data_IF_658249212042
#
_entry.id   IF_658249212042
#
_cell.length_a   1.000
_cell.length_b   1.000
_cell.length_c   1.000
_cell.angle_alpha   90.00
_cell.angle_beta   90.00
_cell.angle_gamma   90.00
#
_symmetry.space_group_name_H-M   'P 1'
#
loop_
_entity.id
_entity.type
_entity.pdbx_description
1 polymer ?
#
# COMPACT_ATOMS: atom_id res chain seq x y z
N UNK A 1 61.51 45.68 37.15
CA UNK A 1 62.69 45.19 36.06
C UNK A 1 62.38 44.28 35.04
N UNK A 2 62.06 44.83 34.18
CA UNK A 2 60.71 44.22 33.30
C UNK A 2 61.69 43.50 31.89
N UNK A 3 60.86 42.38 31.78
CA UNK A 3 60.70 41.70 30.19
C UNK A 3 59.44 40.54 29.96
N UNK A 4 58.55 41.49 29.42
CA UNK A 4 57.43 40.67 28.43
C UNK A 4 58.67 39.85 27.30
N UNK A 5 58.39 38.69 27.08
CA UNK A 5 58.99 38.04 25.65
C UNK A 5 57.42 37.57 25.10
N UNK A 6 57.07 37.87 24.29
CA UNK A 6 55.75 38.33 23.42
C UNK A 6 55.69 36.11 22.72
N UNK A 7 53.95 36.31 22.52
CA UNK A 7 53.43 35.07 21.89
C UNK A 7 54.20 34.97 20.47
N UNK A 8 54.55 33.67 20.02
CA UNK A 8 54.39 33.22 18.69
C UNK A 8 53.56 31.95 18.47
N UNK A 9 52.29 32.59 18.28
CA UNK A 9 51.14 30.96 17.87
C UNK A 9 51.80 30.98 16.38
N UNK A 10 52.53 29.95 16.51
CA UNK A 10 52.80 29.31 14.66
C UNK A 10 52.09 27.98 14.68
N UNK A 11 51.11 28.02 13.70
CA UNK A 11 50.15 26.96 13.35
C UNK A 11 50.48 25.57 12.67
N UNK A 12 51.06 24.68 13.21
CA UNK A 12 51.56 23.29 12.83
C UNK A 12 49.98 22.29 12.11
N UNK A 13 50.30 22.45 10.90
CA UNK A 13 48.94 21.45 9.64
C UNK A 13 48.38 20.08 10.53
N UNK A 14 46.97 19.91 10.61
CA UNK A 14 46.35 19.01 10.69
C UNK A 14 46.70 18.36 8.79
N UNK A 15 46.77 16.64 9.14
CA UNK A 15 47.32 16.23 7.63
C UNK A 15 45.18 15.64 7.26
N UNK A 16 45.13 16.26 6.66
CA UNK A 16 43.73 15.55 6.34
C UNK A 16 44.24 14.83 5.13
N UNK A 17 44.04 13.55 5.05
CA UNK A 17 44.42 12.52 4.36
C UNK A 17 43.13 12.47 3.53
N UNK A 18 42.97 13.41 2.25
CA UNK A 18 42.20 13.10 1.23
C UNK A 18 42.98 12.20 0.43
N UNK A 19 42.86 10.61 0.31
CA UNK A 19 42.87 10.08 -0.72
C UNK A 19 41.64 10.12 -1.82
N UNK A 20 42.35 10.98 -3.25
CA UNK A 20 41.62 10.51 -4.06
C UNK A 20 41.18 9.44 -4.21
N UNK A 21 40.44 8.20 -4.57
CA UNK A 21 40.24 7.71 -5.01
C UNK A 21 39.21 7.54 -6.08
N UNK A 22 39.13 7.77 -7.21
CA UNK A 22 38.36 8.10 -8.80
C UNK A 22 38.90 6.57 -9.22
N UNK A 23 38.03 6.20 -9.84
CA UNK A 23 38.39 4.56 -10.13
C UNK A 23 38.00 3.36 -9.11
N UNK A 24 37.00 3.71 -8.38
CA UNK A 24 36.62 2.03 -7.68
C UNK A 24 35.07 1.62 -8.67
N UNK A 25 35.24 1.30 -9.84
CA UNK A 25 34.25 0.51 -10.44
C UNK A 25 32.82 0.49 -10.66
N UNK A 26 32.44 1.07 -11.39
CA UNK A 26 31.10 1.51 -11.75
C UNK A 26 30.08 0.09 -12.35
N UNK A 27 29.47 -0.82 -11.83
CA UNK A 27 29.21 -2.23 -11.72
C UNK A 27 27.75 -2.42 -10.94
N UNK A 28 27.00 -1.43 -10.37
CA UNK A 28 26.09 -1.63 -9.68
C UNK A 28 24.86 -1.19 -10.03
N UNK A 29 25.17 -0.71 -11.78
CA UNK A 29 23.58 -0.03 -12.69
C UNK A 29 22.82 -0.80 -13.06
N UNK A 30 22.94 -2.25 -13.35
CA UNK A 30 22.58 -3.13 -13.81
C UNK A 30 21.27 -4.02 -13.07
N UNK A 31 21.15 -4.15 -12.03
CA UNK A 31 20.34 -5.01 -11.78
C UNK A 31 19.04 -3.92 -10.60
N UNK A 32 18.77 -2.53 -11.46
CA UNK A 32 17.77 -1.68 -11.28
C UNK A 32 16.78 -1.65 -12.41
N UNK A 33 16.65 -2.60 -13.34
CA UNK A 33 15.66 -2.42 -14.13
C UNK A 33 14.83 -4.10 -14.34
N UNK A 34 14.50 -4.75 -13.48
CA UNK A 34 13.45 -4.95 -13.15
C UNK A 34 12.64 -5.43 -11.72
N UNK A 35 12.58 -3.82 -11.32
CA UNK A 35 11.46 -3.40 -10.48
C UNK A 35 9.82 -3.16 -10.72
N UNK A 36 9.78 -4.13 -10.76
CA UNK A 36 7.91 -4.00 -11.58
C UNK A 36 7.72 -3.42 -9.96
N UNK A 37 6.93 -2.11 -10.87
CA UNK A 37 6.19 -1.10 -8.85
C UNK A 37 4.65 -2.05 -8.89
N UNK A 38 5.47 -2.69 -8.03
CA UNK A 38 4.83 -2.66 -7.20
C UNK A 38 4.34 -1.91 -5.62
N UNK A 39 3.84 -1.24 -6.21
CA UNK A 39 3.56 0.30 -5.49
C UNK A 39 2.61 -1.04 -4.22
N UNK A 40 3.55 -0.69 -3.12
CA UNK A 40 3.36 -1.39 -1.77
C UNK A 40 2.23 -0.56 -1.08
N UNK A 41 1.06 -0.89 -1.31
CA UNK A 41 -0.22 0.18 -0.58
C UNK A 41 0.33 0.67 0.78
N UNK A 42 0.92 1.90 1.02
CA UNK A 42 1.25 2.54 1.88
C UNK A 42 -0.39 3.27 2.61
N UNK A 43 -0.66 2.84 3.60
CA UNK A 43 -2.05 2.51 4.53
C UNK A 43 -1.51 4.12 5.39
N UNK A 44 -2.49 5.15 4.63
CA UNK A 44 -2.37 6.74 5.35
C UNK A 44 -3.16 6.50 6.66
N UNK A 45 -3.65 5.70 6.73
CA UNK A 45 -4.37 6.16 7.82
C UNK A 45 -3.98 5.80 9.17
N UNK A 46 -4.88 6.31 9.76
CA UNK A 46 -4.35 6.25 11.66
C UNK A 46 -5.64 5.81 12.54
N UNK A 47 -5.07 5.18 13.33
CA UNK A 47 -6.44 4.15 14.30
C UNK A 47 -6.52 5.55 15.57
N UNK A 48 -7.79 5.02 15.50
CA UNK A 48 -8.74 6.23 16.45
C UNK A 48 -9.12 7.74 15.76
N UNK A 49 -8.47 7.85 14.12
CA UNK A 49 -9.04 8.83 13.64
C UNK A 49 -9.54 8.91 12.37
N UNK A 50 -10.89 8.67 12.78
CA UNK A 50 -11.85 8.34 11.39
C UNK A 50 -11.21 9.42 10.31
N UNK A 51 -10.88 10.49 10.11
CA UNK A 51 -10.79 11.30 9.03
C UNK A 51 -9.51 10.96 7.93
N UNK A 52 -8.41 10.56 9.26
CA UNK A 52 -7.48 9.88 8.07
C UNK A 52 -7.32 8.51 6.86
N UNK A 53 -8.63 7.82 7.03
CA UNK A 53 -9.23 6.99 6.18
C UNK A 53 -10.04 7.60 5.46
N UNK A 54 -10.28 8.97 5.32
CA UNK A 54 -11.45 9.21 4.16
C UNK A 54 -10.80 9.90 3.15
N UNK A 55 -9.91 9.06 2.53
CA UNK A 55 -9.25 9.73 1.36
C UNK A 55 -9.58 10.56 0.39
N UNK A 56 -9.01 10.92 -0.81
CA UNK A 56 -10.10 11.30 -1.93
C UNK A 56 -10.27 9.97 -2.95
N UNK A 57 -9.45 8.76 -2.78
CA UNK A 57 -10.06 7.67 -2.99
C UNK A 57 -11.53 6.94 -2.68
N UNK A 58 -10.93 7.07 -1.05
CA UNK A 58 -12.73 6.73 -0.39
C UNK A 58 -13.93 7.71 -0.95
N UNK A 59 -13.74 8.81 -1.29
CA UNK A 59 -14.48 9.95 -1.59
C UNK A 59 -15.49 9.54 -3.35
N UNK A 60 -14.56 8.63 -3.41
CA UNK A 60 -14.97 8.54 -5.50
C UNK A 60 -16.28 7.23 -5.14
N UNK A 61 -16.17 5.79 -4.19
CA UNK A 61 -17.31 4.85 -3.45
C UNK A 61 -18.38 5.45 -2.50
N UNK A 62 -19.15 5.55 -2.82
CA UNK A 62 -20.56 6.43 -1.95
C UNK A 62 -20.68 5.36 -1.23
N UNK A 63 -21.01 4.00 -1.59
CA UNK A 63 -21.08 2.78 -0.58
C UNK A 63 -20.18 2.66 0.75
N UNK A 64 -18.89 3.59 0.40
CA UNK A 64 -18.04 2.87 1.96
C UNK A 64 -18.89 4.18 2.28
N UNK A 65 -18.83 5.26 2.43
CA UNK A 65 -19.15 6.65 3.56
C UNK A 65 -20.62 5.91 4.07
N UNK A 66 -21.65 5.50 3.05
CA UNK A 66 -23.12 4.74 3.30
C UNK A 66 -22.98 3.75 4.44
N UNK A 67 -21.92 2.88 4.26
CA UNK A 67 -21.57 1.56 4.88
C UNK A 67 -21.08 2.09 6.43
N UNK A 68 -20.09 3.66 6.57
CA UNK A 68 -19.32 3.89 7.85
C UNK A 68 -18.19 3.26 7.56
N UNK A 69 -17.68 2.92 6.71
CA UNK A 69 -16.62 1.37 6.34
C UNK A 69 -15.21 2.74 7.05
N UNK A 70 -14.72 3.79 6.89
CA UNK A 70 -13.88 5.06 7.87
C UNK A 70 -13.88 5.01 9.69
N UNK A 71 -14.91 4.76 10.09
CA UNK A 71 -15.17 4.67 11.71
C UNK A 71 -14.95 3.37 11.90
N UNK A 72 -15.40 2.09 10.82
CA UNK A 72 -14.15 0.76 11.40
C UNK A 72 -13.20 0.56 11.12
N UNK A 73 -12.45 1.44 10.59
CA UNK A 73 -11.32 1.54 9.86
C UNK A 73 -10.42 1.84 11.57
N UNK A 74 -10.68 3.08 11.78
CA UNK A 74 -10.32 4.14 12.55
C UNK A 74 -10.45 2.75 14.10
N UNK A 75 -11.03 2.14 14.27
CA UNK A 75 -10.86 1.14 15.02
C UNK A 75 -10.34 0.16 14.73
N UNK A 76 -9.73 -0.56 13.51
CA UNK A 76 -8.69 -1.75 13.22
C UNK A 76 -9.49 -2.71 12.54
N UNK A 77 -10.33 -2.34 12.49
CA UNK A 77 -11.25 -3.27 11.50
C UNK A 77 -11.49 -3.31 10.20
N UNK A 78 -10.51 -4.47 9.62
CA UNK A 78 -10.84 -4.41 7.99
C UNK A 78 -10.59 -5.81 7.42
N UNK A 79 -11.51 -6.96 8.34
CA UNK A 79 -12.31 -7.94 7.73
C UNK A 79 -10.74 -9.05 8.10
N UNK A 80 -10.13 -8.97 8.91
CA UNK A 80 -9.05 -9.67 10.02
C UNK A 80 -9.65 -11.03 10.35
N UNK A 81 -9.42 -13.12 9.81
CA UNK A 81 -9.85 -13.60 10.20
C UNK A 81 -11.32 -13.83 9.49
N UNK A 82 -11.70 -12.88 8.70
CA UNK A 82 -13.03 -13.49 7.56
C UNK A 82 -12.83 -14.11 6.32
N UNK A 83 -13.30 -15.14 5.94
CA UNK A 83 -12.85 -15.52 5.00
C UNK A 83 -14.02 -15.55 4.10
N UNK A 84 -14.16 -14.78 2.76
CA UNK A 84 -15.17 -14.65 1.68
C UNK A 84 -15.16 -15.04 0.59
N UNK A 85 -16.16 -16.14 0.03
CA UNK A 85 -16.09 -16.61 -1.09
C UNK A 85 -17.03 -16.08 -2.39
N UNK A 86 -16.48 -15.95 -3.70
CA UNK A 86 -16.90 -15.00 -4.61
C UNK A 86 -17.17 -16.42 -6.18
N UNK A 87 -18.51 -16.88 -5.70
CA UNK A 87 -19.26 -17.97 -7.15
C UNK A 87 -19.42 -16.06 -8.48
N UNK A 88 -17.93 -16.41 -9.48
CA UNK A 88 -18.40 -15.89 -10.48
C UNK A 88 -17.15 -16.84 -11.58
N UNK A 89 -17.78 -16.62 -13.00
CA UNK A 89 -17.20 -17.12 -13.96
C UNK A 89 -15.97 -16.92 -13.92
N UNK A 90 -14.60 -16.03 -13.43
CA UNK A 90 -13.82 -16.01 -12.92
C UNK A 90 -13.26 -14.53 -12.43
N UNK A 91 -11.80 -14.65 -12.13
CA UNK A 91 -11.50 -13.10 -11.91
C UNK A 91 -9.62 -13.73 -12.66
N UNK A 92 -9.44 -12.19 -12.63
CA UNK A 92 -7.90 -11.82 -13.37
C UNK A 92 -6.96 -12.08 -12.09
N UNK A 93 -6.58 -12.98 -11.51
CA UNK A 93 -5.70 -13.09 -10.36
C UNK A 93 -4.24 -11.99 -10.30
N UNK A 94 -3.74 -12.16 -11.47
CA UNK A 94 -2.66 -11.53 -12.33
C UNK A 94 -2.81 -9.96 -11.88
N UNK A 95 -3.94 -9.36 -11.29
CA UNK A 95 -4.03 -7.57 -11.16
C UNK A 95 -3.35 -7.57 -10.30
N UNK A 96 -2.24 -6.60 -9.41
CA UNK A 96 -1.71 -6.14 -8.78
C UNK A 96 -2.58 -6.06 -6.88
N UNK A 97 -3.88 -5.30 -7.40
CA UNK A 97 -4.40 -5.70 -6.33
C UNK A 97 -5.33 -6.74 -6.06
N UNK A 98 -5.27 -8.25 -6.59
CA UNK A 98 -5.53 -9.22 -6.31
C UNK A 98 -4.09 -10.17 -5.93
N UNK A 99 -3.02 -9.62 -5.83
CA UNK A 99 -2.12 -10.66 -5.79
C UNK A 99 -1.77 -10.69 -4.19
N UNK A 100 -0.50 -11.61 -4.36
CA UNK A 100 -0.56 -11.89 -2.49
C UNK A 100 -1.72 -13.61 -2.63
N UNK A 101 -1.05 -13.92 -0.76
CA UNK A 101 -1.64 -14.79 -0.31
C UNK A 101 -3.39 -14.71 0.07
N UNK A 102 -3.68 -13.54 0.08
CA UNK A 102 -5.38 -13.11 0.32
C UNK A 102 -6.53 -14.08 -0.29
N UNK A 103 -5.71 -14.16 -2.04
CA UNK A 103 -6.68 -14.46 -2.88
C UNK A 103 -6.07 -15.79 -3.29
N UNK A 104 -7.63 -16.73 -3.50
CA UNK A 104 -7.70 -17.97 -3.59
C UNK A 104 -8.36 -18.83 -4.88
N UNK A 105 -7.57 -19.13 -6.33
CA UNK A 105 -8.45 -19.37 -6.98
C UNK A 105 -8.81 -20.38 -6.77
N UNK A 106 -10.17 -21.31 -6.59
CA UNK A 106 -11.10 -22.53 -6.57
C UNK A 106 -12.21 -22.30 -7.69
N UNK A 107 -11.62 -23.84 -8.71
CA UNK A 107 -12.21 -24.15 -9.70
C UNK A 107 -13.13 -25.33 -9.07
N UNK A 108 -14.35 -25.23 -9.56
CA UNK A 108 -15.76 -26.03 -8.99
C UNK A 108 -15.92 -26.33 -10.28
N UNK A 109 -16.77 -27.46 -10.20
CA UNK A 109 -18.12 -28.03 -11.13
C UNK A 109 -18.99 -28.43 -10.22
N UNK A 110 -20.25 -28.30 -10.75
CA UNK A 110 -21.66 -29.10 -10.23
C UNK A 110 -22.37 -28.70 -10.60
N UNK A 111 -24.00 -29.06 -10.62
CA UNK A 111 -24.85 -28.69 -10.80
C UNK A 111 -25.90 -27.80 -9.96
N UNK A 112 -26.16 -26.98 -10.63
CA UNK A 112 -26.86 -25.44 -9.63
C UNK A 112 -28.06 -25.70 -9.00
N UNK A 113 -28.08 -26.13 -8.16
CA UNK A 113 -29.24 -26.77 -7.23
C UNK A 113 -30.42 -26.11 -7.84
N UNK A 114 -30.91 -24.69 -8.06
CA UNK A 114 -31.83 -23.72 -8.45
C UNK A 114 -30.52 -22.91 -9.62
N UNK A 115 -31.43 -22.84 -10.54
CA UNK A 115 -31.20 -21.34 -11.59
C UNK A 115 -32.39 -20.18 -11.74
N UNK A 116 -32.13 -19.14 -11.67
CA UNK A 116 -33.47 -18.15 -12.18
C UNK A 116 -33.13 -16.63 -11.53
N UNK A 117 -33.19 -15.87 -12.93
CA UNK A 117 -33.78 -14.42 -12.32
C UNK A 117 -34.81 -13.79 -10.94
N UNK A 118 -34.86 -13.90 -9.85
CA UNK A 118 -35.79 -13.61 -9.45
C UNK A 118 -35.48 -12.13 -9.24
N UNK A 119 -36.17 -11.51 -10.20
CA UNK A 119 -37.13 -10.62 -10.55
C UNK A 119 -38.83 -10.64 -10.32
N UNK A 120 -39.05 -10.04 -8.92
CA UNK A 120 -40.34 -10.22 -8.34
C UNK A 120 -41.32 -8.79 -9.56
N UNK A 121 -42.15 -10.14 -10.54
CA UNK A 121 -43.13 -9.45 -11.30
C UNK A 121 -44.41 -9.24 -10.43
N UNK A 122 -44.54 -7.85 -9.95
CA UNK A 122 -46.01 -7.51 -9.18
C UNK A 122 -47.04 -7.95 -10.33
N UNK A 123 -47.53 -9.35 -10.13
CA UNK A 123 -48.51 -9.04 -10.70
C UNK A 123 -49.88 -8.48 -10.31
N UNK A 124 -50.47 -7.92 -11.39
CA UNK A 124 -51.49 -7.95 -11.90
C UNK A 124 -52.83 -6.40 -11.23
N UNK A 125 -52.61 -5.32 -10.89
CA UNK A 125 -53.72 -4.51 -11.58
C UNK A 125 -54.34 -4.65 -12.86
N UNK A 126 -55.52 -5.09 -12.54
CA UNK A 126 -56.59 -5.04 -14.00
C UNK A 126 -57.21 -3.75 -13.20
N UNK A 127 -57.69 -2.34 -13.87
CA UNK A 127 -58.08 -1.42 -14.22
C UNK A 127 -59.71 -1.98 -14.47
#
# INVERSE_FOLDING_TARGET
>A
MNKEIALSHHPINQKKNTTNSLFQLSLITSALLFSGYAVAYSEVGQLGNKQSWESPEYQKDWGLAAMNASSAYALGFHGQGAKVGVMDSGALLSHQELSGSRFHAVKAKGEYGSTGMRYPTRNGRTL
#
